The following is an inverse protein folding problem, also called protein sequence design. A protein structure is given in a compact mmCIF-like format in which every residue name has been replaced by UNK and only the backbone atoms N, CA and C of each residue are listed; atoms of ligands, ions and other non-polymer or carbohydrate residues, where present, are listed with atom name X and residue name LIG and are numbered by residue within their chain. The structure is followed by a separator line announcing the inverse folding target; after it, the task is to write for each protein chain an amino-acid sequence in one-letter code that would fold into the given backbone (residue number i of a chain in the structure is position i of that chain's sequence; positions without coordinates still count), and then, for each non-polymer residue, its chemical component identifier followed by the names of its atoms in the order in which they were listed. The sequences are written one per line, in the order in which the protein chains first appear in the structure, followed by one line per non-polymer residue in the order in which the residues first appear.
data_IF_200318647134
#
_entry.id   IF_200318647134
#
_cell.length_a   1.000
_cell.length_b   1.000
_cell.length_c   1.000
_cell.angle_alpha   90.00
_cell.angle_beta   90.00
_cell.angle_gamma   90.00
#
_symmetry.space_group_name_H-M   'P 1'
#
loop_
_entity.id
_entity.type
_entity.pdbx_description
1 polymer ?
#
# COMPACT_ATOMS: atom_id res chain seq x y z
N UNK A 1 -21.48 46.81 47.06
CA UNK A 1 -20.46 45.93 48.23
C UNK A 1 -20.44 44.50 47.99
N UNK A 2 -19.37 44.22 47.18
CA UNK A 2 -18.49 43.25 48.08
C UNK A 2 -18.18 42.76 49.22
N UNK A 3 -18.40 41.58 49.43
CA UNK A 3 -17.91 40.76 50.50
C UNK A 3 -17.57 39.38 50.34
N UNK A 4 -16.99 39.23 49.09
CA UNK A 4 -15.79 38.02 49.06
C UNK A 4 -15.31 37.45 50.09
N UNK A 5 -15.87 36.01 50.78
CA UNK A 5 -15.13 34.90 51.56
C UNK A 5 -14.55 33.70 50.90
N UNK A 6 -13.68 32.79 51.08
CA UNK A 6 -13.20 31.77 50.64
C UNK A 6 -12.45 31.44 51.60
N UNK A 7 -12.19 29.49 51.92
CA UNK A 7 -11.80 28.80 52.84
C UNK A 7 -12.01 27.69 52.62
N UNK A 8 -12.37 26.37 51.61
CA UNK A 8 -10.67 25.52 51.72
C UNK A 8 -10.47 24.62 52.76
N UNK A 9 -10.38 23.62 51.98
CA UNK A 9 -9.77 22.30 53.51
C UNK A 9 -10.54 21.13 53.28
N UNK A 10 -10.88 20.29 52.60
CA UNK A 10 -10.41 18.55 52.62
C UNK A 10 -10.81 17.79 53.82
N UNK A 11 -11.08 16.56 53.48
CA UNK A 11 -11.25 15.12 54.30
C UNK A 11 -11.51 14.00 53.54
N UNK A 12 -10.23 13.52 53.59
CA UNK A 12 -10.45 11.91 52.93
C UNK A 12 -10.84 11.31 53.75
N UNK A 13 -11.20 9.76 53.50
CA UNK A 13 -10.63 8.75 54.36
C UNK A 13 -12.18 7.89 54.94
N UNK A 14 -12.83 6.61 54.71
CA UNK A 14 -12.55 5.43 53.83
C UNK A 14 -13.31 4.59 55.71
N UNK A 15 -14.50 3.84 55.08
CA UNK A 15 -14.69 3.06 56.30
C UNK A 15 -16.01 2.49 55.81
N UNK A 16 -16.18 1.60 55.23
CA UNK A 16 -16.34 -0.37 55.21
C UNK A 16 -17.21 -0.64 56.52
N UNK A 17 -18.78 -0.90 55.49
CA UNK A 17 -19.05 -2.22 55.89
C UNK A 17 -20.52 -2.77 55.32
N UNK A 18 -20.81 -3.52 54.61
CA UNK A 18 -21.63 -4.44 54.56
C UNK A 18 -21.35 -5.58 53.40
N UNK A 19 -20.89 -6.66 53.69
CA UNK A 19 -20.99 -7.87 53.71
C UNK A 19 -22.19 -8.50 52.93
N UNK A 20 -21.98 -8.67 51.12
CA UNK A 20 -22.84 -10.20 51.55
C UNK A 20 -22.41 -10.31 49.78
N UNK A 21 -21.41 -11.43 49.61
CA UNK A 21 -21.59 -12.00 48.33
C UNK A 21 -22.80 -12.76 48.31
N UNK A 22 -23.45 -12.96 47.07
CA UNK A 22 -23.77 -14.05 46.65
C UNK A 22 -23.95 -14.04 45.36
N UNK A 23 -22.87 -15.23 44.78
CA UNK A 23 -22.55 -15.47 43.63
C UNK A 23 -23.87 -16.45 42.97
N UNK A 24 -24.74 -15.02 42.52
CA UNK A 24 -25.47 -15.62 41.06
C UNK A 24 -24.65 -15.36 39.94
N UNK A 25 -24.39 -16.59 39.30
CA UNK A 25 -23.84 -17.01 37.89
C UNK A 25 -24.85 -16.21 37.32
N UNK A 26 -24.20 -15.03 37.05
CA UNK A 26 -24.79 -14.17 35.94
C UNK A 26 -24.41 -14.49 34.58
N UNK A 27 -24.40 -15.00 33.71
CA UNK A 27 -24.37 -15.04 32.27
C UNK A 27 -24.37 -14.07 31.66
N UNK A 28 -22.96 -13.40 32.21
CA UNK A 28 -22.98 -12.11 31.59
C UNK A 28 -22.80 -11.83 30.01
N UNK A 29 -24.18 -12.11 29.20
CA UNK A 29 -24.14 -11.72 27.71
C UNK A 29 -23.46 -10.20 27.76
N UNK A 30 -22.62 -10.56 27.37
CA UNK A 30 -21.72 -9.51 26.84
C UNK A 30 -22.18 -9.36 25.45
N UNK A 31 -22.87 -8.12 25.55
CA UNK A 31 -23.68 -6.99 24.77
C UNK A 31 -22.14 -6.68 23.99
N UNK A 32 -22.32 -7.55 22.57
CA UNK A 32 -20.99 -7.78 21.79
C UNK A 32 -21.78 -5.87 20.89
N UNK A 33 -20.67 -5.35 21.67
CA UNK A 33 -20.40 -3.66 21.31
C UNK A 33 -20.44 -3.83 20.19
N UNK A 34 -20.75 -2.99 18.99
CA UNK A 34 -20.45 -3.02 17.88
C UNK A 34 -19.05 -2.61 17.76
N UNK A 35 -17.87 -3.39 17.18
CA UNK A 35 -16.95 -3.22 17.32
C UNK A 35 -16.79 -1.77 16.63
N UNK A 36 -15.66 -0.55 17.20
CA UNK A 36 -16.07 1.13 16.68
C UNK A 36 -14.84 0.47 15.26
N UNK A 37 -15.51 1.32 14.21
CA UNK A 37 -14.92 1.02 13.23
C UNK A 37 -13.16 1.19 13.13
N UNK A 38 -12.22 0.14 12.60
CA UNK A 38 -11.05 0.70 12.83
C UNK A 38 -10.67 2.02 12.12
N UNK A 39 -9.89 2.95 12.49
CA UNK A 39 -9.86 4.36 11.76
C UNK A 39 -8.65 4.28 11.13
N UNK A 40 -9.02 4.31 9.76
CA UNK A 40 -8.16 3.87 8.53
C UNK A 40 -7.13 4.88 8.50
N UNK A 41 -5.93 4.65 8.27
CA UNK A 41 -4.64 4.74 8.32
C UNK A 41 -4.40 6.18 7.29
N UNK A 42 -3.94 7.53 7.68
CA UNK A 42 -3.37 8.91 7.07
C UNK A 42 -2.49 8.12 6.20
N UNK A 43 -2.95 8.92 4.91
CA UNK A 43 -2.08 8.58 3.55
C UNK A 43 -0.56 9.47 4.38
N UNK A 44 -0.35 10.32 4.87
CA UNK A 44 0.77 11.28 5.03
C UNK A 44 1.34 10.72 6.52
N UNK A 45 2.33 11.06 6.10
CA UNK A 45 3.23 11.44 7.22
C UNK A 45 3.47 12.57 8.32
N UNK A 46 4.08 13.19 8.95
CA UNK A 46 4.37 14.45 9.99
C UNK A 46 4.95 15.58 8.82
N UNK A 47 5.70 14.78 8.08
CA UNK A 47 6.91 15.40 6.85
C UNK A 47 6.06 15.86 5.45
N UNK A 48 4.29 14.93 5.60
CA UNK A 48 3.93 15.38 4.09
C UNK A 48 4.35 14.53 3.22
N UNK A 49 5.16 13.16 3.40
CA UNK A 49 5.24 12.06 2.47
C UNK A 49 4.18 10.82 2.92
N UNK A 50 3.90 9.78 1.65
CA UNK A 50 3.07 8.88 1.97
C UNK A 50 3.73 8.15 2.54
N UNK A 51 2.67 7.14 3.36
CA UNK A 51 3.40 6.15 4.59
C UNK A 51 3.12 4.97 3.65
N UNK A 52 4.19 3.94 3.63
CA UNK A 52 3.39 2.74 3.05
C UNK A 52 2.36 1.80 3.72
N UNK A 53 1.52 1.30 2.98
CA UNK A 53 1.06 0.46 3.52
C UNK A 53 1.59 -1.21 4.05
N UNK A 54 0.59 -2.25 4.28
CA UNK A 54 0.95 -3.34 4.34
C UNK A 54 0.43 -4.06 2.99
N UNK A 55 0.08 -3.75 1.95
CA UNK A 55 0.00 -3.96 0.73
C UNK A 55 1.24 -4.54 -0.23
N UNK A 56 1.64 -5.63 -0.57
CA UNK A 56 2.43 -5.68 -1.20
C UNK A 56 1.89 -6.04 -2.61
N UNK A 57 2.42 -5.96 -4.21
CA UNK A 57 2.20 -6.30 -5.74
C UNK A 57 3.65 -6.10 -5.82
N UNK A 58 3.73 -7.59 -6.15
CA UNK A 58 4.90 -8.05 -6.98
C UNK A 58 6.74 -7.42 -6.89
N UNK A 59 6.20 -7.42 -5.18
CA UNK A 59 7.33 -6.84 -4.58
C UNK A 59 7.40 -5.25 -4.18
N UNK A 60 6.58 -4.71 -4.92
CA UNK A 60 6.72 -3.23 -4.81
C UNK A 60 5.20 -2.99 -3.92
N UNK A 61 6.04 -2.30 -2.81
CA UNK A 61 5.22 -2.00 -1.28
C UNK A 61 4.35 -1.05 -1.98
N UNK A 62 2.81 -0.93 -1.92
CA UNK A 62 2.20 0.29 -2.20
C UNK A 62 2.24 1.51 -0.95
N UNK A 63 1.68 2.76 -1.61
CA UNK A 63 1.52 4.06 0.04
C UNK A 63 0.33 3.67 0.12
N UNK A 64 -0.37 4.12 1.22
CA UNK A 64 -1.77 4.15 2.02
C UNK A 64 -2.29 5.06 1.22
N UNK A 65 -3.88 4.88 0.70
CA UNK A 65 -4.41 5.86 0.41
C UNK A 65 -4.95 5.47 -1.07
N UNK A 66 -3.60 4.48 -1.75
CA UNK A 66 -4.09 4.19 -3.53
C UNK A 66 -5.89 3.40 -3.64
N UNK A 67 -5.70 3.09 -2.67
CA UNK A 67 -7.90 2.46 -2.99
C UNK A 67 -7.49 1.25 -3.59
N UNK A 68 -8.66 0.38 -3.60
CA UNK A 68 -8.70 -0.61 -4.11
C UNK A 68 -8.22 -1.06 -5.48
N UNK A 69 -7.21 -2.01 -5.59
CA UNK A 69 -6.86 -2.38 -7.15
C UNK A 69 -7.79 -3.25 -8.35
N UNK A 70 -7.62 -2.70 -9.15
CA UNK A 70 -8.84 -3.72 -9.92
C UNK A 70 -7.85 -4.13 -11.12
N UNK A 71 -8.18 -5.10 -11.30
CA UNK A 71 -7.50 -6.48 -12.34
C UNK A 71 -8.34 -6.50 -13.38
N UNK A 72 -7.37 -5.68 -14.41
CA UNK A 72 -8.13 -5.37 -15.77
C UNK A 72 -7.80 -6.99 -16.75
N UNK A 73 -8.58 -7.15 -17.74
CA UNK A 73 -8.71 -8.46 -18.70
C UNK A 73 -7.24 -8.43 -19.25
N UNK A 74 -5.98 -7.77 -19.03
CA UNK A 74 -4.89 -8.00 -19.47
C UNK A 74 -4.11 -8.29 -18.06
N UNK A 75 -4.72 -8.38 -16.79
CA UNK A 75 -4.11 -8.45 -15.63
C UNK A 75 -3.12 -7.57 -15.33
N UNK A 76 -3.20 -6.26 -15.38
CA UNK A 76 -2.38 -4.92 -15.39
C UNK A 76 -3.49 -4.76 -14.09
N UNK A 77 -3.32 -4.26 -13.16
CA UNK A 77 -3.68 -3.86 -11.53
C UNK A 77 -3.49 -2.04 -12.02
N UNK A 78 -5.03 -1.92 -11.80
CA UNK A 78 -5.13 -0.75 -12.23
C UNK A 78 -5.75 0.21 -10.54
N UNK A 79 -5.18 0.99 -9.65
CA UNK A 79 -5.63 1.76 -8.39
C UNK A 79 -5.61 3.28 -9.13
N UNK A 80 -6.65 3.63 -8.18
CA UNK A 80 -7.17 5.07 -8.32
C UNK A 80 -7.84 5.52 -6.92
N UNK A 81 -7.05 6.97 -6.86
CA UNK A 81 -6.97 7.70 -5.78
C UNK A 81 -7.03 9.41 -5.93
N UNK A 82 -7.50 10.07 -4.61
CA UNK A 82 -7.42 11.26 -4.84
C UNK A 82 -6.23 11.74 -4.10
N UNK A 83 -5.35 11.05 -3.82
CA UNK A 83 -4.10 11.70 -3.99
C UNK A 83 -3.10 12.22 -5.09
N UNK A 84 -2.37 13.52 -4.99
CA UNK A 84 -1.75 14.06 -5.88
C UNK A 84 -0.59 13.29 -6.42
N UNK A 85 -0.81 13.26 -8.22
CA UNK A 85 0.30 13.03 -9.09
C UNK A 85 1.71 12.66 -8.24
N UNK A 86 2.04 13.64 -8.33
CA UNK A 86 3.33 14.48 -8.03
C UNK A 86 3.97 13.71 -6.54
N UNK A 87 3.22 13.40 -5.62
CA UNK A 87 3.54 12.82 -4.46
C UNK A 87 3.61 11.14 -4.87
N UNK A 88 2.30 10.70 -5.65
CA UNK A 88 2.63 9.36 -5.97
C UNK A 88 3.40 8.76 -6.81
N UNK A 89 4.20 9.92 -7.93
CA UNK A 89 5.08 9.51 -8.35
C UNK A 89 6.56 10.23 -7.61
N UNK A 90 6.48 10.68 -6.84
CA UNK A 90 7.42 10.53 -5.83
C UNK A 90 7.64 9.49 -4.84
N UNK A 91 6.54 8.81 -4.60
CA UNK A 91 6.67 7.81 -3.68
C UNK A 91 7.52 6.38 -4.52
N UNK A 92 7.62 6.29 -5.83
CA UNK A 92 7.90 5.00 -6.33
C UNK A 92 9.15 5.55 -6.88
N UNK A 93 9.47 6.67 -6.91
CA UNK A 93 10.82 6.81 -7.52
C UNK A 93 11.60 6.54 -6.45
N UNK A 94 11.36 7.52 -5.11
CA UNK A 94 11.97 6.86 -4.01
C UNK A 94 12.41 5.04 -3.59
N UNK A 95 11.67 4.67 -4.14
CA UNK A 95 11.67 3.11 -3.88
C UNK A 95 11.94 1.86 -4.84
N UNK A 96 12.00 2.58 -5.94
CA UNK A 96 11.94 1.52 -6.89
C UNK A 96 13.43 2.22 -8.24
N UNK A 97 14.27 1.22 -8.22
CA UNK A 97 15.30 1.35 -9.37
C UNK A 97 14.54 0.75 -10.58
N UNK A 98 14.81 1.60 -11.71
CA UNK A 98 13.89 1.59 -13.13
C UNK A 98 15.04 1.10 -14.00
N UNK A 99 14.95 0.77 -15.24
CA UNK A 99 16.45 0.95 -16.11
C UNK A 99 15.88 2.11 -17.16
N UNK A 100 14.41 2.19 -17.51
CA UNK A 100 13.85 3.24 -18.02
C UNK A 100 12.68 4.34 -17.44
N UNK A 101 12.97 5.71 -16.80
CA UNK A 101 12.62 6.57 -16.89
C UNK A 101 11.40 7.64 -17.86
N UNK A 102 9.96 7.83 -18.08
CA UNK A 102 9.54 8.42 -18.55
C UNK A 102 8.65 9.21 -17.63
N UNK A 103 8.78 10.57 -17.73
CA UNK A 103 8.38 11.60 -17.83
C UNK A 103 7.00 12.09 -18.08
N UNK A 104 5.47 11.80 -17.45
CA UNK A 104 4.69 12.49 -17.75
C UNK A 104 3.60 13.20 -17.10
N UNK A 105 3.80 14.69 -17.52
CA UNK A 105 3.45 15.77 -16.73
C UNK A 105 3.69 15.55 -15.44
N UNK A 106 2.69 15.09 -14.95
CA UNK A 106 3.00 14.96 -13.07
C UNK A 106 3.77 13.37 -12.73
N UNK A 107 2.72 13.06 -13.67
CA UNK A 107 3.31 11.30 -14.00
C UNK A 107 4.61 10.82 -14.06
N UNK A 108 5.02 9.58 -13.84
CA UNK A 108 6.04 9.43 -14.61
C UNK A 108 5.56 7.57 -14.85
N UNK A 109 6.47 7.03 -15.80
CA UNK A 109 6.49 5.82 -15.86
C UNK A 109 7.58 5.23 -16.16
N UNK A 110 7.65 3.48 -15.46
CA UNK A 110 9.10 3.23 -14.70
C UNK A 110 8.91 1.80 -15.33
N UNK A 111 9.93 1.80 -16.61
CA UNK A 111 10.05 0.44 -17.18
C UNK A 111 10.91 -0.41 -16.60
N UNK A 112 10.38 -1.64 -16.16
CA UNK A 112 11.59 -2.88 -15.76
C UNK A 112 11.95 -2.55 -14.61
N UNK A 113 11.67 -2.31 -13.43
CA UNK A 113 11.48 -1.34 -12.31
C UNK A 113 11.13 -2.45 -11.44
N UNK A 114 11.80 -2.39 -10.20
CA UNK A 114 12.16 -3.37 -9.04
C UNK A 114 11.99 -2.33 -7.46
N UNK A 115 11.64 -3.17 -6.77
CA UNK A 115 12.27 -2.58 -5.15
C UNK A 115 13.74 -2.46 -5.04
N UNK A 116 14.35 -1.33 -4.79
CA UNK A 116 15.72 -1.16 -4.35
C UNK A 116 16.63 -2.14 -3.62
N UNK A 117 15.31 -2.69 -2.95
CA UNK A 117 16.20 -3.93 -1.68
C UNK A 117 15.91 -5.28 -2.54
N UNK A 118 15.10 -5.59 -3.61
CA UNK A 118 14.77 -6.91 -4.19
C UNK A 118 16.47 -7.35 -4.82
N UNK A 119 16.48 -8.28 -4.29
CA UNK A 119 17.64 -9.46 -5.26
C UNK A 119 17.29 -8.86 -6.51
N UNK A 120 18.75 -9.21 -7.47
CA UNK A 120 18.83 -9.00 -8.95
C UNK A 120 17.88 -9.84 -9.78
N UNK A 121 17.33 -10.79 -8.98
CA UNK A 121 16.58 -11.91 -10.18
C UNK A 121 14.89 -11.88 -9.90
N UNK A 122 14.63 -10.88 -8.49
CA UNK A 122 13.31 -10.49 -8.79
C UNK A 122 12.49 -9.68 -10.12
N UNK A 123 11.46 -9.98 -9.55
CA UNK A 123 10.14 -9.58 -10.62
C UNK A 123 10.15 -8.49 -10.95
N UNK A 124 10.06 -7.98 -12.33
CA UNK A 124 10.16 -6.70 -12.54
C UNK A 124 8.52 -6.48 -12.94
N UNK A 125 8.51 -4.96 -13.12
CA UNK A 125 7.40 -4.42 -13.37
C UNK A 125 7.40 -3.42 -14.29
N UNK A 126 6.19 -3.56 -15.07
CA UNK A 126 5.91 -1.91 -15.72
C UNK A 126 5.18 -1.07 -14.40
N UNK A 127 5.39 0.00 -14.51
CA UNK A 127 4.40 0.66 -13.58
C UNK A 127 4.21 2.58 -14.27
N UNK A 128 2.95 2.61 -14.40
CA UNK A 128 2.48 4.14 -14.58
C UNK A 128 1.86 5.02 -13.54
N UNK A 129 2.48 6.45 -13.78
CA UNK A 129 1.36 7.13 -12.51
C UNK A 129 0.91 8.02 -13.34
N UNK A 130 -0.33 8.49 -13.79
CA UNK A 130 -1.04 9.57 -14.54
C UNK A 130 -1.93 10.30 -13.96
N UNK A 131 -2.03 11.36 -14.29
CA UNK A 131 -2.94 12.35 -13.61
C UNK A 131 -4.89 12.17 -14.21
N UNK A 132 -5.95 11.49 -13.04
CA UNK A 132 -7.17 11.50 -13.25
C UNK A 132 -8.15 12.51 -12.86
N UNK A 133 -8.46 13.44 -13.44
CA UNK A 133 -9.47 14.36 -12.94
C UNK A 133 -8.35 15.17 -12.07
N UNK A 134 -9.24 15.27 -10.97
CA UNK A 134 -8.48 15.76 -9.66
C UNK A 134 -7.68 15.00 -8.71
N UNK A 135 -7.36 13.75 -9.28
CA UNK A 135 -6.90 12.42 -8.49
C UNK A 135 -5.82 11.46 -9.50
N UNK A 136 -5.10 10.16 -9.09
CA UNK A 136 -4.61 10.02 -9.52
C UNK A 136 -4.45 8.81 -9.67
N UNK A 137 -4.14 7.63 -10.87
CA UNK A 137 -4.22 6.24 -11.64
C UNK A 137 -2.96 5.78 -11.81
N UNK A 138 -3.20 4.69 -11.30
CA UNK A 138 -1.53 3.84 -10.85
C UNK A 138 -2.00 2.61 -11.80
N UNK A 139 -1.09 2.03 -12.79
CA UNK A 139 -1.06 0.98 -13.10
C UNK A 139 0.18 -0.27 -13.14
N UNK A 140 -0.12 -0.96 -12.63
CA UNK A 140 1.04 -1.68 -12.09
C UNK A 140 0.68 -2.78 -13.02
N UNK A 141 2.11 -3.84 -14.17
CA UNK A 141 2.05 -4.87 -14.59
C UNK A 141 3.32 -5.87 -14.02
N UNK A 142 3.15 -6.89 -14.08
CA UNK A 142 4.40 -7.44 -13.67
C UNK A 142 4.64 -8.15 -15.12
N UNK A 143 6.07 -8.04 -15.13
CA UNK A 143 6.72 -8.12 -16.43
C UNK A 143 7.45 -9.48 -16.91
N UNK A 144 6.80 -10.38 -17.54
CA UNK A 144 7.33 -12.04 -17.42
C UNK A 144 8.27 -11.75 -18.37
N UNK A 145 9.82 -12.36 -17.66
CA UNK A 145 10.95 -12.29 -18.64
C UNK A 145 10.60 -13.27 -19.28
N UNK A 146 10.84 -13.31 -20.78
CA UNK A 146 10.99 -14.55 -21.62
C UNK A 146 11.85 -15.77 -21.05
N UNK A 147 11.58 -17.04 -20.31
CA UNK A 147 12.65 -17.75 -19.88
C UNK A 147 14.05 -17.50 -20.30
N UNK A 148 15.29 -16.67 -20.06
CA UNK A 148 16.71 -17.16 -20.23
C UNK A 148 17.08 -18.51 -20.24
N UNK A 149 17.46 -19.02 -21.42
CA UNK A 149 18.51 -19.89 -21.29
C UNK A 149 18.15 -21.45 -21.65
N UNK A 150 16.64 -21.46 -22.38
CA UNK A 150 16.61 -23.01 -23.20
C UNK A 150 16.02 -22.79 -24.68
N UNK A 151 15.53 -21.81 -24.93
CA UNK A 151 15.22 -21.79 -26.08
C UNK A 151 15.57 -20.46 -27.50
N UNK A 152 16.40 -19.71 -27.19
CA UNK A 152 17.09 -19.00 -27.72
C UNK A 152 18.25 -19.79 -28.85
N UNK A 153 18.86 -20.89 -28.28
CA UNK A 153 20.02 -22.27 -28.98
C UNK A 153 18.89 -22.69 -29.94
N UNK A 154 17.72 -23.06 -29.62
CA UNK A 154 16.53 -24.03 -30.19
C UNK A 154 16.05 -23.55 -31.19
N UNK A 155 15.62 -22.29 -31.35
CA UNK A 155 14.57 -21.42 -31.52
C UNK A 155 15.90 -20.72 -32.75
N UNK A 156 16.65 -20.65 -32.26
CA UNK A 156 17.88 -20.10 -33.81
C UNK A 156 18.10 -21.38 -34.86
N UNK A 157 18.94 -22.60 -33.92
CA UNK A 157 18.96 -23.32 -34.70
C UNK A 157 17.63 -24.21 -35.58
N UNK A 158 16.39 -23.74 -35.35
CA UNK A 158 15.15 -23.91 -35.80
C UNK A 158 14.50 -23.24 -36.94
N UNK A 159 15.21 -22.05 -36.65
CA UNK A 159 15.29 -20.64 -37.81
C UNK A 159 16.11 -21.41 -38.72
N UNK A 160 17.41 -21.82 -38.69
CA UNK A 160 18.50 -22.26 -39.57
C UNK A 160 18.14 -23.31 -39.90
N UNK A 161 17.90 -24.42 -39.57
CA UNK A 161 16.70 -25.59 -39.93
C UNK A 161 16.06 -25.33 -41.11
N UNK A 162 14.82 -24.59 -40.88
CA UNK A 162 14.10 -23.92 -42.12
C UNK A 162 14.73 -23.59 -43.24
N UNK A 163 15.91 -22.38 -42.66
CA UNK A 163 16.17 -21.37 -44.06
C UNK A 163 16.83 -22.67 -45.10
N UNK A 164 17.92 -23.94 -44.70
CA UNK A 164 18.20 -24.98 -45.37
C UNK A 164 17.46 -25.99 -45.86
N UNK A 165 16.21 -25.79 -45.75
CA UNK A 165 15.35 -26.60 -46.60
C UNK A 165 14.62 -25.67 -47.73
N UNK A 166 14.66 -24.53 -47.75
CA UNK A 166 14.35 -23.70 -48.35
C UNK A 166 15.00 -23.58 -50.02
N UNK A 167 16.00 -23.51 -49.96
CA UNK A 167 17.00 -24.00 -50.50
C UNK A 167 16.98 -25.29 -51.79
#
# INVERSE_FOLDING_TARGET
MRATLLVVIVGLLSGCSCEKDPQLAGETLRKDLPAKPARKPKPYNATGELVESDEVLFGVRLPVGLGEGQVNRKKVHVFRTPLSTEKVSQYFLQRLDAEHIEPRGKGIVLHRARPLDAPPEGDRVYLSVHTLGSGTRVEIEKLVEPPMGRDVAAMVKEYNKALEKAE
#
